data_IF_766399072227
#
_entry.id   IF_766399072227
#
_cell.length_a   1.000
_cell.length_b   1.000
_cell.length_c   1.000
_cell.angle_alpha   90.00
_cell.angle_beta   90.00
_cell.angle_gamma   90.00
#
_symmetry.space_group_name_H-M   'P 1'
#
loop_
_entity.id
_entity.type
_entity.pdbx_description
1 polymer ?
#
# COMPACT_ATOMS: atom_id res chain seq x y z
N UNK A 1 -35.11 -16.98 6.12
CA UNK A 1 -33.70 -16.32 5.56
C UNK A 1 -33.66 -15.15 6.68
N UNK A 2 -32.89 -15.95 7.48
CA UNK A 2 -32.19 -15.19 8.61
C UNK A 2 -31.28 -13.99 8.35
N UNK A 3 -31.86 -12.51 8.06
CA UNK A 3 -31.03 -11.61 7.24
C UNK A 3 -30.10 -11.52 8.28
N UNK A 4 -29.01 -11.61 7.62
CA UNK A 4 -26.93 -12.15 8.67
C UNK A 4 -27.07 -10.01 8.85
N UNK A 5 -26.64 -9.90 10.32
CA UNK A 5 -26.78 -8.41 10.42
C UNK A 5 -25.67 -8.09 9.88
N UNK A 6 -25.13 -6.79 9.11
CA UNK A 6 -24.27 -6.48 8.66
C UNK A 6 -23.89 -4.83 9.04
N UNK A 7 -22.35 -5.13 9.75
CA UNK A 7 -21.70 -3.85 10.50
C UNK A 7 -21.06 -3.15 9.73
N UNK A 8 -20.81 -1.84 9.48
CA UNK A 8 -20.02 -0.86 8.89
C UNK A 8 -18.28 -1.31 9.30
N UNK A 9 -17.37 -1.64 8.39
CA UNK A 9 -16.14 -1.63 8.89
C UNK A 9 -15.34 -0.41 8.29
N UNK A 10 -15.58 -0.72 6.65
CA UNK A 10 -14.50 0.40 6.02
C UNK A 10 -15.07 1.92 5.84
N UNK A 11 -14.82 2.98 6.24
CA UNK A 11 -14.99 4.20 6.00
C UNK A 11 -14.54 4.65 4.59
N UNK A 12 -15.31 5.16 3.98
CA UNK A 12 -15.48 5.83 2.30
C UNK A 12 -13.91 6.09 2.23
N UNK A 13 -13.26 7.49 3.20
CA UNK A 13 -11.61 7.49 2.81
C UNK A 13 -10.51 6.41 2.40
N UNK A 14 -11.00 5.24 3.48
CA UNK A 14 -10.20 4.40 3.61
C UNK A 14 -10.16 3.87 2.08
N UNK A 15 -11.91 3.17 1.77
CA UNK A 15 -12.39 2.65 0.31
C UNK A 15 -11.76 3.47 -0.52
N UNK A 16 -11.93 4.40 -0.77
CA UNK A 16 -11.40 5.58 -1.71
C UNK A 16 -10.12 5.73 -2.07
N UNK A 17 -8.86 5.85 -1.25
CA UNK A 17 -7.73 5.81 -0.82
C UNK A 17 -7.69 4.58 -1.53
N UNK A 18 -7.80 3.08 -1.04
CA UNK A 18 -7.18 1.72 -1.70
C UNK A 18 -7.54 1.42 -3.29
N UNK A 19 -8.31 2.21 -3.83
CA UNK A 19 -8.89 1.45 -5.30
C UNK A 19 -8.07 2.76 -5.88
N UNK A 20 -8.19 3.61 -5.38
CA UNK A 20 -7.11 4.57 -6.52
C UNK A 20 -5.81 4.67 -6.47
N UNK A 21 -5.29 4.02 -5.13
CA UNK A 21 -3.72 3.56 -4.61
C UNK A 21 -3.79 2.91 -5.48
N UNK A 22 -4.87 1.63 -5.94
CA UNK A 22 -4.37 0.65 -6.73
C UNK A 22 -4.39 1.07 -8.50
N UNK A 23 -5.01 1.76 -8.22
CA UNK A 23 -4.88 2.38 -10.25
C UNK A 23 -3.97 2.87 -10.40
N UNK A 24 -3.55 4.34 -9.25
CA UNK A 24 -2.20 4.85 -9.44
C UNK A 24 -1.05 3.97 -9.74
N UNK A 25 -0.55 2.92 -8.70
CA UNK A 25 0.45 2.40 -8.34
C UNK A 25 0.38 1.56 -10.01
N UNK A 26 -0.72 0.93 -10.86
CA UNK A 26 -0.55 0.10 -11.55
C UNK A 26 -0.34 1.27 -12.83
N UNK A 27 -0.89 2.35 -13.26
CA UNK A 27 -0.72 3.37 -13.82
C UNK A 27 0.84 3.61 -13.98
N UNK A 28 1.45 3.74 -12.90
CA UNK A 28 2.87 4.54 -12.44
C UNK A 28 3.88 2.99 -12.81
N UNK A 29 3.35 1.48 -12.08
CA UNK A 29 4.35 0.29 -13.19
C UNK A 29 4.19 0.00 -14.42
N UNK A 30 2.93 0.49 -14.88
CA UNK A 30 3.37 0.15 -16.52
C UNK A 30 3.36 1.03 -17.62
N UNK A 31 3.53 2.42 -17.40
CA UNK A 31 3.54 3.56 -17.92
C UNK A 31 4.74 4.25 -17.84
N UNK A 32 6.58 3.27 -17.69
CA UNK A 32 7.63 3.71 -17.10
C UNK A 32 8.11 3.55 -18.60
N UNK A 33 7.65 4.17 -19.42
CA UNK A 33 9.23 4.56 -21.04
C UNK A 33 8.11 5.94 -21.04
N UNK A 34 9.44 6.53 -21.74
CA UNK A 34 9.84 7.59 -22.43
C UNK A 34 8.57 8.61 -22.40
N UNK A 35 8.09 7.92 -23.48
CA UNK A 35 6.21 8.81 -24.51
C UNK A 35 5.49 9.11 -22.73
N UNK A 36 5.68 7.92 -21.92
CA UNK A 36 4.76 8.37 -20.55
C UNK A 36 4.95 8.88 -19.79
N UNK A 37 6.33 9.16 -19.60
CA UNK A 37 6.99 9.53 -18.20
C UNK A 37 6.17 10.52 -17.61
N UNK A 38 5.60 11.81 -17.93
CA UNK A 38 4.61 12.44 -17.50
C UNK A 38 3.48 11.98 -16.52
N UNK A 39 3.07 10.95 -17.15
CA UNK A 39 1.78 9.55 -16.74
C UNK A 39 2.17 9.41 -15.67
N UNK A 40 3.45 8.98 -15.49
CA UNK A 40 4.38 7.71 -14.41
C UNK A 40 4.41 9.06 -13.27
N UNK A 41 5.29 10.29 -13.41
CA UNK A 41 5.21 10.89 -12.64
C UNK A 41 3.65 11.72 -11.78
N UNK A 42 2.87 11.47 -12.64
CA UNK A 42 1.32 12.52 -12.32
C UNK A 42 1.10 11.00 -11.19
N UNK A 43 0.81 9.85 -11.71
CA UNK A 43 0.66 8.48 -10.81
C UNK A 43 1.56 8.65 -9.75
N UNK A 44 2.64 8.35 -9.47
CA UNK A 44 3.58 8.89 -8.35
C UNK A 44 3.43 9.50 -7.31
N UNK A 45 3.49 10.67 -7.83
CA UNK A 45 2.54 11.84 -7.06
C UNK A 45 1.54 11.48 -6.49
N UNK A 46 0.40 10.80 -6.99
CA UNK A 46 -0.66 10.61 -6.54
C UNK A 46 -0.72 9.76 -5.48
N UNK A 47 0.37 8.61 -5.90
CA UNK A 47 0.66 7.46 -4.33
C UNK A 47 1.10 7.96 -3.05
N UNK A 48 2.14 9.20 -3.49
CA UNK A 48 2.68 9.45 -2.24
C UNK A 48 1.79 10.57 -1.41
N UNK A 49 1.03 11.67 -2.25
CA UNK A 49 -0.36 12.27 -1.52
C UNK A 49 -1.45 11.16 -0.60
N UNK A 50 -1.60 10.31 -1.31
CA UNK A 50 -2.55 9.16 -1.20
C UNK A 50 -2.04 8.57 0.42
N UNK A 51 -0.61 8.07 0.33
CA UNK A 51 0.59 7.29 1.52
C UNK A 51 0.29 8.31 2.83
N UNK A 52 -0.19 9.75 2.06
CA UNK A 52 0.82 10.94 3.56
C UNK A 52 -0.97 10.86 4.04
N UNK A 53 -2.09 10.67 2.86
CA UNK A 53 -3.00 10.92 3.72
C UNK A 53 -3.37 9.67 4.56
N UNK A 54 -3.30 9.05 3.96
CA UNK A 54 -3.65 7.79 4.79
C UNK A 54 -3.10 7.37 6.21
N UNK A 55 -1.33 7.53 5.84
CA UNK A 55 -1.01 7.82 7.30
C UNK A 55 -1.36 8.58 8.46
N UNK A 56 -1.37 10.01 8.42
CA UNK A 56 -2.23 10.80 9.15
C UNK A 56 -3.53 10.24 9.66
N UNK A 57 -4.93 9.49 8.32
CA UNK A 57 -5.60 9.06 8.65
C UNK A 57 -5.91 7.68 9.67
N UNK A 58 -4.29 7.09 9.74
CA UNK A 58 -4.02 6.23 10.55
C UNK A 58 -3.87 6.79 12.01
N UNK A 59 -3.96 7.89 12.62
CA UNK A 59 -3.67 8.41 13.83
C UNK A 59 -5.20 9.12 14.28
N UNK A 60 -6.08 10.11 13.25
CA UNK A 60 -6.79 10.55 13.76
C UNK A 60 -8.11 9.97 12.84
N UNK A 61 -8.27 8.66 12.41
CA UNK A 61 -9.10 8.36 11.66
C UNK A 61 -10.23 7.45 12.42
N UNK A 62 -11.40 6.93 11.84
CA UNK A 62 -12.14 5.69 12.18
C UNK A 62 -11.72 4.74 12.72
N UNK A 63 -12.27 3.93 13.81
CA UNK A 63 -11.71 2.67 14.52
C UNK A 63 -11.37 1.77 14.27
N UNK A 64 -11.61 1.32 12.48
CA UNK A 64 -10.92 0.30 12.53
C UNK A 64 -9.32 0.43 11.20
N UNK A 65 -9.79 1.94 10.79
CA UNK A 65 -8.12 2.96 10.56
C UNK A 65 -7.47 3.17 11.01
N UNK A 66 -7.90 3.21 12.37
CA UNK A 66 -6.53 3.18 13.36
C UNK A 66 -5.29 2.34 13.54
N UNK A 67 -4.10 2.82 13.31
CA UNK A 67 -2.99 2.13 13.38
C UNK A 67 -2.79 0.93 14.86
N UNK A 68 -3.82 1.85 15.76
CA UNK A 68 -3.18 1.49 17.54
C UNK A 68 -4.60 0.05 17.29
N UNK A 69 -5.98 0.27 16.38
CA UNK A 69 -6.32 -1.21 16.59
C UNK A 69 -5.77 -1.87 15.54
N UNK A 70 -4.98 -2.51 14.43
CA UNK A 70 -4.53 -2.91 13.74
C UNK A 70 -3.28 -3.54 14.25
N UNK A 71 -2.22 -2.09 14.46
CA UNK A 71 -1.02 -2.98 14.69
C UNK A 71 -0.39 -3.42 15.93
N UNK A 72 -0.12 -4.81 15.35
CA UNK A 72 0.63 -5.61 17.05
C UNK A 72 2.00 -6.32 16.42
N UNK A 73 2.30 -7.13 17.40
CA UNK A 73 3.76 -7.29 17.46
C UNK A 73 4.26 -7.85 16.11
N UNK A 74 5.29 -8.42 15.37
CA UNK A 74 5.60 -9.34 14.83
C UNK A 74 5.71 -10.23 14.75
N UNK A 75 5.87 -11.08 15.97
CA UNK A 75 5.53 -12.56 16.54
C UNK A 75 3.86 -12.62 16.29
N UNK A 76 3.22 -11.57 16.79
CA UNK A 76 1.23 -12.36 16.89
C UNK A 76 1.31 -11.90 15.26
N UNK A 77 1.70 -11.30 14.17
CA UNK A 77 1.54 -11.13 12.60
C UNK A 77 2.13 -12.67 12.27
N UNK A 78 3.07 -12.68 12.67
CA UNK A 78 3.90 -14.58 12.11
C UNK A 78 3.19 -15.58 12.76
N UNK A 79 2.47 -15.53 14.08
CA UNK A 79 1.81 -16.68 14.40
C UNK A 79 0.23 -16.72 14.19
N UNK A 80 -0.11 -15.61 13.73
CA UNK A 80 -1.63 -15.80 12.98
C UNK A 80 -1.34 -16.09 11.75
N UNK A 81 -0.45 -15.94 10.81
CA UNK A 81 -0.34 -16.37 9.46
C UNK A 81 -0.30 -17.56 9.05
N UNK A 82 0.70 -18.15 10.41
CA UNK A 82 1.13 -19.99 10.32
C UNK A 82 -0.75 -20.33 10.75
N UNK A 83 -1.48 -19.57 11.53
CA UNK A 83 -2.94 -20.56 12.00
C UNK A 83 -3.60 -19.79 10.57
N UNK A 84 -3.70 -19.25 10.38
CA UNK A 84 -4.59 -19.24 8.52
C UNK A 84 -4.19 -20.09 7.69
N UNK A 85 -2.53 -20.78 7.51
CA UNK A 85 -2.00 -21.53 6.83
C UNK A 85 -2.89 -22.91 7.14
N UNK A 86 -2.85 -23.02 8.32
CA UNK A 86 -3.54 -24.01 9.04
C UNK A 86 -4.69 -24.38 8.99
N UNK A 87 -5.48 -23.08 8.54
CA UNK A 87 -7.24 -23.16 8.96
C UNK A 87 -7.89 -22.94 9.93
N UNK A 88 -6.95 -22.63 10.71
CA UNK A 88 -7.62 -22.26 12.37
C UNK A 88 -7.44 -21.12 12.96
N UNK A 89 -7.25 -19.91 12.55
CA UNK A 89 -7.23 -18.73 12.49
C UNK A 89 -8.54 -17.69 12.80
N UNK A 90 -8.45 -17.44 13.75
CA UNK A 90 -9.51 -16.21 14.23
C UNK A 90 -10.14 -15.38 13.56
N UNK A 91 -11.38 -14.94 13.42
CA UNK A 91 -12.15 -13.96 12.54
C UNK A 91 -11.77 -12.71 13.12
N UNK A 92 -11.82 -11.83 12.18
CA UNK A 92 -11.32 -10.16 13.16
C UNK A 92 -12.45 -9.41 12.16
N UNK A 93 -13.33 -8.22 12.75
CA UNK A 93 -13.98 -7.60 12.35
C UNK A 93 -13.06 -6.59 11.12
N UNK A 94 -12.58 -5.85 12.07
CA UNK A 94 -11.15 -4.75 11.14
C UNK A 94 -10.43 -5.96 10.52
N UNK A 95 -8.76 -5.15 10.38
CA UNK A 95 -7.39 -5.93 10.58
C UNK A 95 -7.43 -7.40 11.17
N UNK A 96 -6.96 -8.43 10.62
CA UNK A 96 -6.40 -9.21 11.41
C UNK A 96 -4.61 -9.19 11.54
N UNK A 97 -3.98 -9.35 12.45
CA UNK A 97 -2.37 -9.07 12.98
C UNK A 97 -1.69 -8.98 11.88
N UNK A 98 -1.39 -10.46 10.86
CA UNK A 98 -0.94 -10.62 9.66
C UNK A 98 -0.92 -9.16 8.47
N UNK A 99 -2.77 -9.14 8.14
CA UNK A 99 -3.23 -7.67 7.54
C UNK A 99 -2.91 -6.66 8.24
N UNK A 100 -2.76 -6.03 9.44
CA UNK A 100 -2.29 -5.59 9.62
C UNK A 100 -0.56 -4.94 9.29
N UNK A 101 0.01 -6.21 9.72
CA UNK A 101 1.63 -5.97 9.59
C UNK A 101 1.94 -5.90 8.19
N UNK A 102 1.33 -6.62 7.00
CA UNK A 102 1.19 -6.31 5.53
C UNK A 102 0.59 -4.77 5.46
N UNK A 103 -0.37 -3.96 6.01
CA UNK A 103 -0.39 -2.65 5.44
C UNK A 103 0.83 -1.84 5.96
N UNK A 104 1.27 -2.08 7.33
CA UNK A 104 2.43 -1.11 7.53
C UNK A 104 3.14 -1.50 6.67
N UNK A 105 3.86 -2.74 6.48
CA UNK A 105 4.79 -2.71 5.18
C UNK A 105 4.30 -2.23 3.97
N UNK A 106 3.61 -2.48 3.29
CA UNK A 106 3.40 -2.00 2.17
C UNK A 106 3.20 -0.51 2.27
N UNK A 107 2.66 0.51 3.05
CA UNK A 107 2.95 2.06 3.52
C UNK A 107 4.37 2.20 3.95
N UNK A 108 5.20 1.49 4.03
CA UNK A 108 6.69 1.98 4.03
C UNK A 108 6.91 1.68 2.95
N UNK A 109 7.00 0.91 1.84
CA UNK A 109 7.57 0.59 0.75
C UNK A 109 6.87 1.71 -0.40
N UNK A 110 6.06 1.83 -0.18
CA UNK A 110 5.21 2.58 -1.06
C UNK A 110 5.72 4.36 -0.62
N UNK A 111 6.04 4.62 0.63
CA UNK A 111 6.79 5.64 1.03
C UNK A 111 8.22 5.73 0.06
N UNK A 112 9.08 5.09 0.33
CA UNK A 112 10.42 4.76 0.20
C UNK A 112 10.26 4.71 -1.42
N UNK A 113 9.68 4.04 -2.19
CA UNK A 113 9.19 3.99 -3.86
C UNK A 113 9.20 5.43 -4.21
N UNK A 114 8.25 6.21 -3.78
CA UNK A 114 7.90 7.51 -4.09
C UNK A 114 8.88 8.21 -3.60
N UNK A 115 9.64 8.25 -2.48
CA UNK A 115 10.20 9.31 -2.04
C UNK A 115 11.75 9.07 -3.00
N UNK A 116 12.40 7.71 -3.50
CA UNK A 116 13.45 7.36 -4.79
C UNK A 116 12.79 8.03 -5.62
N UNK A 117 11.82 7.90 -6.45
CA UNK A 117 11.51 8.51 -7.42
C UNK A 117 11.34 9.96 -8.07
N UNK A 118 10.72 10.52 -6.54
CA UNK A 118 10.86 11.92 -6.54
C UNK A 118 12.67 12.55 -6.58
N UNK A 119 13.33 11.88 -6.09
CA UNK A 119 14.75 11.75 -5.45
C UNK A 119 15.19 11.71 -7.37
N UNK A 120 14.86 11.02 -7.80
CA UNK A 120 15.43 9.99 -9.40
C UNK A 120 14.98 11.33 -10.21
N UNK A 121 13.91 11.69 -10.01
CA UNK A 121 13.14 12.69 -11.07
C UNK A 121 13.88 13.97 -11.24
N UNK A 122 14.32 14.42 -9.33
CA UNK A 122 15.36 15.99 -9.28
C UNK A 122 16.69 15.35 -10.05
N UNK A 123 17.35 14.31 -10.18
CA UNK A 123 18.36 14.00 -10.51
C UNK A 123 18.92 13.84 -11.74
N UNK A 124 17.92 13.26 -12.44
CA UNK A 124 17.62 13.14 -13.60
C UNK A 124 17.32 14.20 -14.55
N UNK A 125 15.72 14.53 -14.67
CA UNK A 125 15.49 15.58 -15.04
C UNK A 125 15.91 17.20 -14.65
N UNK A 126 15.67 17.43 -13.45
CA UNK A 126 16.26 18.76 -13.00
C UNK A 126 14.72 19.44 -12.68
N UNK A 127 13.69 18.40 -12.44
CA UNK A 127 12.53 18.65 -12.30
C UNK A 127 12.02 18.47 -10.44
N UNK A 128 11.11 19.14 -10.15
CA UNK A 128 10.68 18.77 -9.35
C UNK A 128 10.88 19.41 -7.91
N UNK A 129 10.47 18.66 -6.49
CA UNK A 129 10.84 19.43 -5.42
C UNK A 129 12.03 19.38 -4.65
N UNK A 130 12.72 17.91 -5.49
CA UNK A 130 14.25 18.21 -5.21
C UNK A 130 15.48 17.77 -6.34
N UNK A 131 15.06 19.14 -7.21
CA UNK A 131 15.89 19.36 -8.09
C UNK A 131 17.41 19.63 -7.59
N UNK A 132 16.79 21.14 -7.24
CA UNK A 132 17.83 21.70 -5.91
C UNK A 132 18.75 21.44 -5.41
N UNK A 133 18.82 19.53 -4.90
CA UNK A 133 19.57 19.22 -4.43
C UNK A 133 21.19 18.78 -4.70
N UNK A 134 20.26 18.41 -6.08
CA UNK A 134 21.02 17.67 -7.33
C UNK A 134 22.06 18.86 -8.73
N UNK A 135 21.50 19.72 -8.67
CA UNK A 135 22.22 21.07 -9.56
C UNK A 135 23.57 20.87 -9.62
N UNK A 136 24.50 20.94 -8.79
CA UNK A 136 25.88 21.19 -8.68
C UNK A 136 26.67 20.17 -8.21
N UNK A 137 26.15 18.67 -8.15
CA UNK A 137 27.09 17.57 -7.78
C UNK A 137 27.58 16.79 -9.07
N UNK A 138 29.17 17.10 -9.21
CA UNK A 138 29.77 16.74 -10.04
C UNK A 138 30.01 15.28 -10.53
N UNK A 139 29.23 14.22 -9.31
CA UNK A 139 28.91 12.35 -9.52
C UNK A 139 27.46 12.24 -9.86
N UNK A 140 26.96 12.96 -11.09
CA UNK A 140 25.79 13.06 -11.59
C UNK A 140 25.03 11.27 -11.98
N UNK A 141 25.77 11.07 -13.11
CA UNK A 141 25.46 10.04 -13.59
C UNK A 141 25.87 8.76 -12.56
N UNK A 142 26.46 8.29 -11.78
CA UNK A 142 26.53 7.56 -10.53
C UNK A 142 25.75 7.24 -9.54
N UNK A 143 24.96 8.90 -8.94
CA UNK A 143 24.00 9.39 -8.71
C UNK A 143 22.59 8.42 -9.08
N UNK A 144 22.48 8.95 -10.34
CA UNK A 144 21.23 8.88 -11.18
C UNK A 144 21.03 7.26 -11.39
N UNK A 145 22.12 6.78 -11.97
CA UNK A 145 21.94 5.25 -12.00
C UNK A 145 21.29 4.22 -10.46
N UNK A 146 22.43 4.76 -9.29
CA UNK A 146 21.96 4.43 -8.19
C UNK A 146 20.78 4.55 -7.70
N UNK A 147 20.17 5.50 -8.06
CA UNK A 147 18.78 5.84 -7.82
C UNK A 147 17.50 5.15 -8.76
N UNK A 148 18.22 5.01 -9.79
CA UNK A 148 17.23 4.36 -10.99
C UNK A 148 17.07 2.93 -10.34
N UNK A 149 18.29 2.19 -9.86
CA UNK A 149 18.05 0.80 -9.19
C UNK A 149 17.81 0.83 -8.05
N UNK A 150 17.58 1.81 -7.50
CA UNK A 150 16.63 1.33 -5.81
C UNK A 150 15.47 1.59 -6.16
N UNK A 151 15.06 2.37 -7.17
CA UNK A 151 13.49 2.74 -7.59
C UNK A 151 13.22 1.87 -8.05
N UNK A 152 13.44 0.98 -8.98
CA UNK A 152 13.21 -0.50 -9.82
C UNK A 152 13.38 -1.21 -8.84
N UNK A 153 14.06 -1.79 -8.13
CA UNK A 153 14.43 -2.56 -6.88
C UNK A 153 12.71 -2.73 -5.95
N UNK A 154 12.56 -1.53 -5.63
CA UNK A 154 11.42 -1.15 -4.51
C UNK A 154 10.15 -1.09 -5.05
N UNK A 155 9.97 -1.17 -6.61
CA UNK A 155 8.72 -1.37 -7.42
C UNK A 155 8.50 -2.61 -7.43
N UNK A 156 9.24 -3.18 -7.81
CA UNK A 156 9.56 -5.09 -7.80
C UNK A 156 9.00 -5.28 -6.51
N UNK A 157 10.17 -5.34 -5.56
CA UNK A 157 9.73 -5.93 -4.21
C UNK A 157 8.04 -5.25 -4.18
N UNK A 158 7.65 -4.21 -4.24
CA UNK A 158 6.14 -3.36 -3.52
C UNK A 158 4.90 -4.72 -4.46
N UNK A 159 6.13 -4.99 -5.73
CA UNK A 159 4.48 -5.73 -6.48
C UNK A 159 4.54 -7.18 -5.95
N UNK A 160 5.85 -7.82 -5.16
CA UNK A 160 5.71 -9.05 -4.75
C UNK A 160 4.75 -9.13 -3.62
N UNK A 161 5.03 -7.89 -2.80
CA UNK A 161 3.90 -7.69 -1.50
C UNK A 161 2.33 -7.42 -2.27
N UNK A 162 2.18 -7.21 -3.09
CA UNK A 162 1.05 -7.10 -3.48
C UNK A 162 0.48 -8.03 -4.06
N UNK A 163 1.53 -8.96 -4.24
CA UNK A 163 0.80 -10.43 -4.98
C UNK A 163 0.86 -11.08 -3.22
N UNK A 164 1.52 -11.14 -2.46
CA UNK A 164 1.66 -11.83 -0.84
C UNK A 164 0.27 -11.12 -0.44
N UNK A 165 -0.33 -10.01 -0.81
CA UNK A 165 -1.70 -9.21 0.12
C UNK A 165 -2.54 -9.61 0.03
N UNK A 166 -2.51 -10.01 -1.76
CA UNK A 166 -3.89 -10.23 -2.32
C UNK A 166 -4.21 -12.01 -2.31
N UNK A 167 -3.26 -12.38 -2.23
CA UNK A 167 -3.15 -14.00 -1.81
C UNK A 167 -3.19 -13.96 -0.24
N UNK A 168 -3.69 -13.27 0.82
CA UNK A 168 -3.78 -13.21 2.07
C UNK A 168 -5.52 -12.97 1.89
N UNK A 169 -5.78 -12.11 1.25
CA UNK A 169 -6.83 -11.66 0.83
C UNK A 169 -7.91 -12.98 0.25
N UNK A 170 -7.35 -13.46 -0.45
CA UNK A 170 -7.76 -15.08 -0.74
C UNK A 170 -8.03 -15.44 0.22
N UNK A 171 -6.84 -15.91 0.92
CA UNK A 171 -6.74 -17.22 1.53
C UNK A 171 -7.91 -17.08 3.43
N UNK A 172 -7.90 -15.81 3.81
CA UNK A 172 -9.02 -15.27 4.43
C UNK A 172 -10.24 -15.07 4.19
N UNK A 173 -10.63 -14.39 3.00
CA UNK A 173 -12.39 -14.58 2.45
C UNK A 173 -12.52 -16.25 2.03
N UNK A 174 -11.99 -17.33 1.99
CA UNK A 174 -11.72 -18.73 2.00
C UNK A 174 -12.25 -19.22 3.61
N UNK A 175 -11.03 -18.90 4.03
CA UNK A 175 -11.61 -19.55 5.44
C UNK A 175 -12.80 -18.84 6.53
N UNK A 176 -12.98 -17.86 6.02
CA UNK A 176 -13.73 -17.52 6.86
C UNK A 176 -15.36 -17.20 6.44
N UNK A 177 -15.19 -17.36 5.13
CA UNK A 177 -16.51 -17.77 3.84
C UNK A 177 -16.96 -16.54 3.90
N UNK A 178 -16.21 -15.13 3.46
CA UNK A 178 -16.91 -13.81 3.15
C UNK A 178 -15.95 -13.27 2.47
N UNK A 179 -16.80 -12.23 1.23
CA UNK A 179 -15.81 -11.76 0.53
C UNK A 179 -14.95 -10.45 1.22
N UNK A 180 -14.15 -10.02 0.94
CA UNK A 180 -13.01 -9.04 1.83
C UNK A 180 -13.05 -8.01 0.48
N UNK A 181 -13.00 -8.73 -0.37
CA UNK A 181 -12.76 -7.73 -1.84
C UNK A 181 -14.38 -6.40 -1.97
N UNK A 182 -15.55 -7.54 -1.35
CA UNK A 182 -16.99 -7.20 -1.24
C UNK A 182 -16.82 -5.94 -0.35
N UNK A 183 -16.29 -6.67 0.32
CA UNK A 183 -16.07 -5.45 1.60
C UNK A 183 -15.29 -4.40 1.66
N UNK A 184 -14.32 -4.24 0.66
CA UNK A 184 -13.53 -3.40 0.28
C UNK A 184 -14.63 -2.18 -0.34
N UNK A 185 -15.51 -2.84 -1.13
CA UNK A 185 -16.04 -1.92 -2.20
C UNK A 185 -17.43 -1.46 -0.97
N UNK A 186 -18.03 -2.15 -0.37
CA UNK A 186 -19.59 -1.63 0.53
C UNK A 186 -19.14 -1.38 1.54
N UNK A 187 -17.87 -0.90 2.05
CA UNK A 187 -17.57 -0.80 3.34
C UNK A 187 -18.14 -1.83 4.60
N UNK A 188 -19.04 -2.93 4.30
CA UNK A 188 -19.91 -4.04 5.34
C UNK A 188 -19.14 -5.28 5.37
N UNK A 189 -18.94 -5.80 6.64
CA UNK A 189 -18.97 -7.28 6.78
C UNK A 189 -19.95 -7.68 7.39
N UNK A 190 -20.34 -9.33 7.54
CA UNK A 190 -20.97 -9.47 8.20
C UNK A 190 -20.71 -9.49 10.07
N UNK A 191 -21.52 -9.39 10.72
CA UNK A 191 -21.36 -8.98 11.71
C UNK A 191 -20.88 -10.56 12.66
#
# INVERSE_FOLDING_TARGET
MNAQTEVKVWDPLVRVFHWTLVAAFFTAYFLDDEEMMDVHVLAGYTVLGLVLVRVVWGFIGTEHALFRDFVRSPVTAVCYAFDALRGTARRYLGHNPAGGAMIVLLLVCLLLLTISGVALYGADQHLGPLAGLFADTGEGEELEEMLEEVHEILANFTLVLIGIHVLGVIVESRLHKESLVLAMITGRKRA
#
